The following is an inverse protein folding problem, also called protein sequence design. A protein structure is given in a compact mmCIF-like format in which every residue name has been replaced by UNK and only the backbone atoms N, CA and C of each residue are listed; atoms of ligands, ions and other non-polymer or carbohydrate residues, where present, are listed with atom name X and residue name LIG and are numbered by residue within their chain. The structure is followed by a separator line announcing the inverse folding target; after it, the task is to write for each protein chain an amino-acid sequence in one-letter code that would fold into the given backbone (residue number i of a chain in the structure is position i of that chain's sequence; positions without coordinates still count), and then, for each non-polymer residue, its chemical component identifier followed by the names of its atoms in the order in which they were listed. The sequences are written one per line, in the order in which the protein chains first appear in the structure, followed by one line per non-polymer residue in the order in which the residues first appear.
data_IF_828550417175
#
_entry.id   IF_828550417175
#
_cell.length_a   1.000
_cell.length_b   1.000
_cell.length_c   1.000
_cell.angle_alpha   90.00
_cell.angle_beta   90.00
_cell.angle_gamma   90.00
#
_symmetry.space_group_name_H-M   'P 1'
#
loop_
_entity.id
_entity.type
_entity.pdbx_description
1 polymer ?
#
# COMPACT_ATOMS: atom_id res chain seq x y z
N UNK A 1 -12.54 8.47 22.38
CA UNK A 1 -11.92 7.02 22.23
C UNK A 1 -11.12 7.07 21.04
N UNK A 2 -9.82 6.95 21.61
CA UNK A 2 -8.62 6.71 20.60
C UNK A 2 -9.12 5.66 19.51
N UNK A 3 -9.16 6.02 17.93
CA UNK A 3 -9.61 4.98 16.72
C UNK A 3 -8.17 4.38 16.50
N UNK A 4 -7.75 3.00 16.64
CA UNK A 4 -6.89 2.38 16.39
C UNK A 4 -6.47 2.68 14.76
N UNK A 5 -4.97 3.28 14.53
CA UNK A 5 -4.52 3.74 13.23
C UNK A 5 -3.51 2.73 12.69
N UNK A 6 -4.36 2.29 11.21
CA UNK A 6 -2.97 1.42 10.48
C UNK A 6 -2.66 2.27 9.14
N UNK A 7 -1.38 2.63 8.86
CA UNK A 7 -0.89 3.40 7.62
C UNK A 7 -0.38 1.92 6.85
N UNK A 8 -0.47 2.21 5.33
CA UNK A 8 -0.03 1.93 4.56
C UNK A 8 0.89 2.84 3.53
N UNK A 9 2.06 3.06 3.66
CA UNK A 9 2.58 3.80 2.69
C UNK A 9 4.28 3.82 2.68
N UNK A 10 4.88 4.04 1.14
CA UNK A 10 5.76 3.69 0.74
C UNK A 10 7.33 4.76 1.61
N UNK A 11 6.53 5.28 2.74
CA UNK A 11 7.40 6.48 3.01
C UNK A 11 6.56 7.51 4.36
N UNK A 12 7.80 7.69 5.47
CA UNK A 12 7.26 8.61 6.57
C UNK A 12 6.53 9.46 6.03
N UNK A 13 5.08 9.24 6.59
CA UNK A 13 4.02 10.37 6.35
C UNK A 13 3.57 11.00 7.73
N UNK A 14 3.19 12.11 7.92
CA UNK A 14 2.18 12.72 8.72
C UNK A 14 1.69 11.98 9.68
N UNK A 15 0.73 11.45 8.43
CA UNK A 15 -0.16 9.99 9.40
C UNK A 15 0.76 8.65 9.95
N UNK A 16 1.21 8.45 9.12
CA UNK A 16 2.37 7.52 9.52
C UNK A 16 2.71 7.95 11.02
N UNK A 17 3.39 8.93 11.36
CA UNK A 17 4.10 9.62 12.75
C UNK A 17 2.66 9.41 13.73
N UNK A 18 1.53 9.30 13.40
CA UNK A 18 0.42 9.27 14.62
C UNK A 18 -0.16 7.77 14.48
N UNK A 19 0.00 7.15 13.50
CA UNK A 19 -0.01 5.73 13.53
C UNK A 19 0.23 4.58 14.60
N UNK A 20 -0.73 3.70 15.06
CA UNK A 20 -0.06 2.64 15.91
C UNK A 20 0.45 0.97 15.00
N UNK A 21 0.19 1.08 13.69
CA UNK A 21 0.79 0.40 12.73
C UNK A 21 1.28 1.36 11.88
N UNK A 22 2.48 0.83 11.17
CA UNK A 22 3.17 1.42 9.60
C UNK A 22 3.25 0.03 8.69
N UNK A 23 2.77 -0.09 7.99
CA UNK A 23 2.99 -1.46 6.91
C UNK A 23 3.55 -0.48 5.75
N UNK A 24 5.05 -0.12 5.54
CA UNK A 24 5.65 0.03 4.16
C UNK A 24 5.54 -0.29 3.09
N UNK A 25 5.28 -0.36 2.12
CA UNK A 25 4.97 -1.07 0.62
C UNK A 25 6.10 -0.22 -0.43
N UNK A 26 6.02 -0.73 -1.72
CA UNK A 26 6.69 0.11 -2.32
C UNK A 26 6.14 0.91 -3.40
N UNK A 27 6.65 2.30 -4.04
CA UNK A 27 6.51 3.32 -4.09
C UNK A 27 6.43 2.46 -5.97
N UNK A 28 4.75 3.18 -5.86
CA UNK A 28 4.61 3.28 -7.52
C UNK A 28 5.17 4.26 -8.82
N UNK A 29 5.55 3.57 -9.85
CA UNK A 29 6.72 4.41 -10.71
C UNK A 29 7.75 4.87 -10.40
N UNK A 30 7.95 3.75 -9.30
CA UNK A 30 9.96 3.59 -8.94
C UNK A 30 10.14 1.92 -8.58
N UNK A 31 9.53 1.60 -8.11
CA UNK A 31 9.75 0.51 -7.41
C UNK A 31 8.90 -1.23 -8.01
N UNK A 32 7.26 -0.30 -8.18
CA UNK A 32 5.99 -1.36 -8.60
C UNK A 32 5.72 -0.09 -10.32
N UNK A 33 5.43 -0.91 -11.17
CA UNK A 33 4.58 -0.36 -11.91
C UNK A 33 2.73 -0.13 -11.29
N UNK A 34 2.04 0.66 -12.02
CA UNK A 34 1.24 1.13 -12.22
C UNK A 34 0.18 2.42 -12.74
N UNK A 35 -0.42 2.51 -12.43
CA UNK A 35 -1.80 3.70 -13.10
C UNK A 35 -1.91 5.02 -11.93
N UNK A 36 -1.17 6.08 -12.50
CA UNK A 36 -1.40 7.48 -11.50
C UNK A 36 -2.59 7.91 -12.26
N UNK A 37 -3.68 8.45 -11.94
CA UNK A 37 -4.31 9.27 -12.69
C UNK A 37 -4.25 10.87 -11.90
N UNK A 38 -4.27 11.52 -13.15
CA UNK A 38 -4.24 13.15 -12.94
C UNK A 38 -5.62 13.49 -12.78
N UNK A 39 -5.07 15.09 -11.86
CA UNK A 39 -6.59 15.42 -11.78
C UNK A 39 -7.62 16.05 -12.56
N UNK A 40 -7.41 15.56 -13.90
CA UNK A 40 -8.43 15.81 -15.13
C UNK A 40 -8.66 14.83 -15.69
N UNK A 41 -8.14 13.00 -14.60
CA UNK A 41 -9.11 12.32 -15.20
C UNK A 41 -8.01 11.07 -15.64
N UNK A 42 -7.05 11.51 -16.84
CA UNK A 42 -6.53 11.06 -17.33
C UNK A 42 -5.25 10.31 -16.88
N UNK A 43 -5.83 8.97 -17.29
CA UNK A 43 -4.52 7.79 -16.61
C UNK A 43 -3.31 7.81 -17.17
N UNK A 44 -2.04 7.77 -16.50
CA UNK A 44 -0.85 7.24 -16.89
C UNK A 44 -0.57 6.26 -16.15
N UNK A 45 0.36 5.81 -17.47
CA UNK A 45 0.40 4.52 -16.99
C UNK A 45 2.49 4.48 -16.28
N UNK A 46 2.46 4.32 -15.22
CA UNK A 46 3.81 4.56 -14.50
C UNK A 46 4.78 3.10 -14.56
N UNK A 47 5.97 3.02 -15.08
CA UNK A 47 6.66 1.98 -14.86
C UNK A 47 7.64 1.96 -14.07
N UNK A 48 8.12 0.57 -13.57
CA UNK A 48 9.11 0.26 -12.77
C UNK A 48 10.45 0.65 -13.35
N UNK A 49 11.37 1.97 -12.33
CA UNK A 49 12.70 1.97 -12.47
C UNK A 49 13.83 0.80 -11.79
N UNK A 50 13.30 0.53 -10.63
CA UNK A 50 14.20 -0.26 -9.62
C UNK A 50 13.56 -1.13 -9.03
N UNK A 51 14.61 -1.93 -8.66
CA UNK A 51 13.57 -3.06 -8.26
C UNK A 51 13.37 -2.62 -6.08
N UNK A 52 12.15 -3.09 -5.27
CA UNK A 52 12.24 -2.94 -4.42
C UNK A 52 13.44 -3.56 -3.47
N UNK A 53 12.87 -3.04 -2.17
CA UNK A 53 14.07 -3.85 -1.26
C UNK A 53 13.41 -4.64 -0.98
N UNK A 54 13.97 -6.22 -0.68
CA UNK A 54 13.94 -6.90 -0.31
C UNK A 54 13.08 -7.00 0.87
N UNK A 55 11.82 -7.94 0.55
CA UNK A 55 10.80 -8.46 1.49
C UNK A 55 10.25 -7.25 1.69
N UNK A 56 10.10 -6.14 0.69
CA UNK A 56 9.07 -4.97 0.59
C UNK A 56 8.16 -5.82 -0.34
N UNK A 57 6.46 -5.35 -0.15
CA UNK A 57 5.38 -5.68 -1.30
C UNK A 57 4.81 -4.55 -1.34
N UNK A 58 4.46 -4.32 -2.68
CA UNK A 58 3.05 -3.40 -3.32
C UNK A 58 1.82 -3.52 -2.33
N UNK A 59 1.06 -2.07 -2.13
CA UNK A 59 -0.17 -2.02 -1.56
C UNK A 59 -0.96 -3.11 -1.60
N UNK A 60 -1.07 -3.52 -3.08
CA UNK A 60 -1.97 -4.58 -3.54
C UNK A 60 -1.57 -5.66 -2.76
N UNK A 61 -0.35 -5.96 -2.59
CA UNK A 61 -0.26 -7.55 -2.14
C UNK A 61 -0.40 -7.19 -0.88
N UNK A 62 -0.09 -5.96 0.24
CA UNK A 62 -0.32 -6.25 1.25
C UNK A 62 -1.93 -6.23 1.53
N UNK A 63 -2.67 -5.58 1.13
CA UNK A 63 -4.49 -5.35 1.02
C UNK A 63 -5.06 -6.81 0.56
N UNK A 64 -4.50 -7.88 -0.47
CA UNK A 64 -4.74 -8.98 -0.83
C UNK A 64 -4.89 -9.92 0.17
N UNK A 65 -3.41 -9.84 0.78
CA UNK A 65 -2.73 -10.58 1.96
C UNK A 65 -4.16 -10.03 3.14
N UNK A 66 -4.01 -9.01 3.21
CA UNK A 66 -5.12 -8.76 4.94
C UNK A 66 -6.49 -9.09 4.10
N UNK A 67 -6.76 -8.69 3.43
CA UNK A 67 -8.77 -9.67 2.53
C UNK A 67 -8.58 -11.13 2.88
N UNK A 68 -7.26 -11.89 2.39
CA UNK A 68 -7.46 -13.24 2.68
C UNK A 68 -7.43 -13.67 3.81
N UNK A 69 -6.52 -12.98 4.69
CA UNK A 69 -6.19 -13.17 6.33
C UNK A 69 -7.59 -12.82 7.21
N UNK A 70 -8.59 -12.07 6.82
CA UNK A 70 -9.86 -11.57 7.11
C UNK A 70 -11.03 -12.76 6.91
N UNK A 71 -10.85 -13.25 5.60
CA UNK A 71 -11.94 -14.07 5.29
C UNK A 71 -11.48 -15.36 5.75
N UNK A 72 -10.32 -15.80 6.23
CA UNK A 72 -9.96 -17.41 6.62
C UNK A 72 -10.93 -16.71 7.65
N UNK A 73 -10.06 -15.93 8.71
CA UNK A 73 -10.81 -15.34 10.36
C UNK A 73 -12.17 -15.23 10.34
N UNK A 74 -13.07 -14.87 9.53
CA UNK A 74 -14.82 -14.88 8.93
C UNK A 74 -15.59 -15.66 8.83
N UNK A 75 -14.47 -16.79 7.88
CA UNK A 75 -14.93 -18.04 7.78
C UNK A 75 -15.70 -17.17 5.88
N UNK A 76 -15.48 -16.69 5.45
CA UNK A 76 -16.02 -16.01 4.37
C UNK A 76 -14.87 -16.33 2.96
N UNK A 77 -16.09 -17.40 2.31
CA UNK A 77 -15.86 -18.01 1.14
C UNK A 77 -15.85 -17.11 -0.42
#
# INVERSE_FOLDING_TARGET
AKIPLIVIDPKWSLTAAVADVVIPTTMVGIETDGTAYRMDGVPLHTKKLVDPPDGVLSDREVLERLINKVMELKGWS
#
